data_IF_172610052934
#
_entry.id   IF_172610052934
#
_cell.length_a   1.000
_cell.length_b   1.000
_cell.length_c   1.000
_cell.angle_alpha   90.00
_cell.angle_beta   90.00
_cell.angle_gamma   90.00
#
_symmetry.space_group_name_H-M   'P 1'
#
loop_
_entity.id
_entity.type
_entity.pdbx_description
1 polymer ?
#
# COMPACT_ATOMS: atom_id res chain seq x y z
N UNK A 1 11.52 -5.22 4.98
CA UNK A 1 11.14 -4.92 3.03
C UNK A 1 12.48 -4.20 2.82
N UNK A 2 13.41 -4.93 2.07
CA UNK A 2 14.86 -4.53 1.60
C UNK A 2 14.60 -3.31 0.68
N UNK A 3 13.49 -2.89 0.17
CA UNK A 3 13.33 -1.74 -0.84
C UNK A 3 14.10 -2.94 -2.17
N UNK A 4 13.87 -4.01 -1.97
CA UNK A 4 14.89 -4.60 -3.43
C UNK A 4 14.47 -4.12 -4.76
N UNK A 5 13.30 -3.19 -4.91
CA UNK A 5 12.73 -3.28 -6.65
C UNK A 5 12.32 -1.77 -6.26
N UNK A 6 12.75 -0.74 -6.37
CA UNK A 6 12.18 0.79 -6.06
C UNK A 6 11.11 0.95 -7.39
N UNK A 7 10.28 1.95 -7.05
CA UNK A 7 8.95 2.43 -7.91
C UNK A 7 9.56 3.15 -9.37
N UNK A 8 10.69 3.11 -9.37
CA UNK A 8 11.28 4.29 -10.01
C UNK A 8 12.20 3.23 -11.22
N UNK A 9 12.04 2.07 -11.00
CA UNK A 9 12.22 1.09 -11.90
C UNK A 9 11.59 0.30 -12.59
N UNK A 10 10.06 0.21 -12.31
CA UNK A 10 8.68 0.08 -13.01
C UNK A 10 8.54 0.43 -14.46
N UNK A 11 8.34 -0.47 -15.18
CA UNK A 11 7.57 -0.55 -16.66
C UNK A 11 6.44 -0.42 -16.57
N UNK A 12 5.98 0.53 -17.68
CA UNK A 12 4.27 0.91 -17.78
C UNK A 12 3.91 -0.98 -18.38
N UNK A 13 2.99 -1.06 -17.50
CA UNK A 13 2.26 -2.35 -17.59
C UNK A 13 2.65 -3.51 -17.31
N UNK A 14 4.01 -3.48 -16.41
CA UNK A 14 4.26 -4.47 -15.88
C UNK A 14 3.63 -5.21 -14.22
N UNK A 15 3.48 -6.47 -14.16
CA UNK A 15 2.61 -7.10 -13.04
C UNK A 15 4.51 -7.48 -12.28
N UNK A 16 4.24 -6.69 -10.86
CA UNK A 16 5.06 -6.72 -9.82
C UNK A 16 4.02 -8.13 -9.06
N UNK A 17 4.49 -9.10 -8.28
CA UNK A 17 3.85 -9.73 -7.32
C UNK A 17 4.85 -9.78 -6.27
N UNK A 18 4.52 -9.64 -5.58
CA UNK A 18 5.89 -9.80 -3.87
C UNK A 18 5.05 -10.05 -2.62
N UNK A 19 5.10 -11.24 -2.16
CA UNK A 19 4.66 -11.63 -0.84
C UNK A 19 5.28 -10.88 0.50
N UNK A 20 4.50 -9.94 1.13
CA UNK A 20 4.89 -9.86 2.66
C UNK A 20 4.29 -10.31 3.77
N UNK A 21 5.12 -11.19 4.01
CA UNK A 21 4.88 -11.27 5.56
C UNK A 21 4.56 -10.57 6.93
N UNK A 22 3.14 -10.18 7.40
CA UNK A 22 3.10 -9.19 8.42
C UNK A 22 3.21 -9.99 10.26
N UNK A 23 3.20 -9.67 10.93
CA UNK A 23 2.65 -10.35 12.36
C UNK A 23 2.21 -9.08 12.76
N UNK A 24 0.47 -10.20 13.22
CA UNK A 24 -0.31 -9.15 14.11
C UNK A 24 -0.08 -9.15 15.46
N UNK A 25 -0.12 -7.69 16.02
CA UNK A 25 0.02 -7.30 17.27
C UNK A 25 -1.04 -8.44 18.44
N UNK A 26 -1.92 -8.67 17.81
CA UNK A 26 -3.32 -9.61 18.77
C UNK A 26 -4.16 -10.27 18.01
N UNK A 27 -5.42 -10.53 18.67
CA UNK A 27 -6.54 -11.34 17.74
C UNK A 27 -7.29 -9.71 17.72
N UNK A 28 -7.80 -9.56 16.99
CA UNK A 28 -8.63 -8.52 16.72
C UNK A 28 -9.10 -8.74 15.08
N UNK A 29 -9.91 -7.32 14.94
CA UNK A 29 -10.55 -7.37 13.37
C UNK A 29 -9.25 -5.94 12.73
N UNK A 30 -8.69 -6.75 11.71
CA UNK A 30 -7.49 -5.18 11.01
C UNK A 30 -8.27 -5.13 9.64
N UNK A 31 -8.17 -3.96 8.80
CA UNK A 31 -7.88 -3.30 8.03
C UNK A 31 -6.47 -3.16 7.44
N UNK A 32 -6.44 -4.11 6.11
CA UNK A 32 -4.60 -4.15 5.75
C UNK A 32 -4.85 -3.00 4.51
N UNK A 33 -4.49 -2.13 3.97
CA UNK A 33 -4.14 -0.57 3.58
C UNK A 33 -2.67 -0.81 3.01
N UNK A 34 -2.64 -0.68 2.04
CA UNK A 34 -1.34 0.26 1.33
C UNK A 34 -1.51 1.74 0.33
N UNK A 35 -0.42 2.20 0.18
CA UNK A 35 -0.13 3.53 -0.21
C UNK A 35 1.43 3.59 -0.45
N UNK A 36 1.86 4.86 -1.31
CA UNK A 36 2.91 5.49 -1.57
C UNK A 36 3.50 6.50 -0.53
N UNK A 37 4.82 6.74 -0.64
CA UNK A 37 5.09 7.91 0.45
C UNK A 37 6.41 8.51 -0.24
N UNK A 38 6.59 9.97 -0.27
CA UNK A 38 8.20 10.35 -0.85
C UNK A 38 9.26 10.08 0.01
N UNK A 39 10.25 9.21 -0.77
CA UNK A 39 11.20 8.89 0.36
C UNK A 39 12.14 9.59 1.06
N UNK A 40 12.37 10.59 0.66
CA UNK A 40 13.26 12.00 1.17
C UNK A 40 12.43 12.44 2.16
N UNK A 41 11.16 13.23 1.86
CA UNK A 41 10.18 13.88 2.74
C UNK A 41 9.67 12.70 4.13
N UNK A 42 9.30 11.35 3.71
CA UNK A 42 8.48 10.18 4.04
C UNK A 42 7.43 10.61 4.52
N UNK A 43 6.88 11.59 3.63
CA UNK A 43 5.09 12.12 3.70
C UNK A 43 4.54 11.26 2.55
N UNK A 44 3.53 10.79 2.71
CA UNK A 44 2.21 10.16 2.47
C UNK A 44 1.53 10.46 1.22
N UNK A 45 2.23 10.02 -0.66
CA UNK A 45 1.71 10.73 -1.52
C UNK A 45 -0.06 10.39 -1.17
N UNK A 46 -0.52 11.40 -2.40
CA UNK A 46 -2.49 11.27 -2.23
C UNK A 46 -2.62 10.12 -3.48
N UNK A 47 -3.90 9.61 -3.45
CA UNK A 47 -3.95 8.78 -4.28
C UNK A 47 -5.12 8.72 -5.07
N UNK A 48 -5.12 8.32 -6.19
CA UNK A 48 -5.91 9.12 -7.58
C UNK A 48 -6.48 8.22 -7.91
N UNK A 49 -8.01 7.73 -7.55
CA UNK A 49 -8.47 6.76 -8.17
C UNK A 49 -9.22 7.07 -9.40
N UNK A 50 -9.35 6.20 -10.31
CA UNK A 50 -9.89 6.37 -12.06
C UNK A 50 -10.92 6.99 -12.15
N UNK A 51 -12.14 7.07 -11.33
CA UNK A 51 -13.26 7.88 -11.18
C UNK A 51 -13.57 9.13 -11.38
N UNK A 52 -12.08 9.64 -10.60
CA UNK A 52 -12.17 11.37 -10.83
C UNK A 52 -12.46 12.51 -10.30
N UNK A 53 -12.81 12.39 -8.57
CA UNK A 53 -13.21 13.56 -7.94
C UNK A 53 -13.03 13.37 -6.45
N UNK A 54 -12.76 11.84 -6.06
CA UNK A 54 -13.04 11.32 -4.65
C UNK A 54 -11.60 11.43 -4.31
N UNK A 55 -11.00 11.95 -3.77
CA UNK A 55 -9.39 11.89 -2.88
C UNK A 55 -9.51 11.56 -2.10
N UNK A 56 -9.90 10.09 -1.57
CA UNK A 56 -10.15 9.37 -0.24
C UNK A 56 -8.98 8.67 -0.04
N UNK A 57 -8.32 9.57 1.17
CA UNK A 57 -7.53 8.84 2.36
C UNK A 57 -6.06 8.97 1.83
N UNK A 58 -5.14 8.86 2.91
CA UNK A 58 -3.62 8.47 2.18
C UNK A 58 -3.13 7.27 1.96
N UNK A 59 -4.43 6.31 1.87
CA UNK A 59 -4.11 4.96 1.41
C UNK A 59 -5.46 4.29 0.95
N UNK A 60 -4.96 2.98 0.22
CA UNK A 60 -5.94 2.27 -0.28
C UNK A 60 -6.08 1.17 0.38
N UNK A 61 -7.75 0.42 0.75
CA UNK A 61 -7.76 -1.05 1.52
C UNK A 61 -7.50 -1.86 0.26
N UNK A 62 -7.10 -2.56 1.13
CA UNK A 62 -6.78 -3.82 0.34
C UNK A 62 -7.62 -5.34 0.37
N UNK A 63 -7.86 -5.09 1.69
CA UNK A 63 -8.57 -6.72 2.15
C UNK A 63 -9.00 -6.13 4.13
N UNK A 64 -10.15 -6.66 4.70
CA UNK A 64 -10.34 -6.52 5.48
C UNK A 64 -10.12 -8.39 6.30
N UNK A 65 -9.30 -8.31 7.52
CA UNK A 65 -9.41 -9.45 8.24
C UNK A 65 -9.16 -9.56 9.54
N UNK A 66 -10.23 -10.76 10.07
CA UNK A 66 -10.37 -11.12 11.54
C UNK A 66 -9.36 -12.36 11.81
N UNK A 67 -8.25 -11.97 12.49
CA UNK A 67 -7.14 -12.36 13.30
C UNK A 67 -8.22 -13.57 14.36
N UNK A 68 -7.82 -14.84 14.98
CA UNK A 68 -8.28 -15.50 16.09
C UNK A 68 -7.47 -14.88 17.55
#
# INVERSE_FOLDING_TARGET
>A
INNEYPTSWWAPGEILDESVKLVAPSAGHYTLTTGFYDPDTQERLQVVLPEGDNMTNEWIELYKVSLP
#
